data_IF_355792139123
#
_entry.id   IF_355792139123
#
_cell.length_a   1.000
_cell.length_b   1.000
_cell.length_c   1.000
_cell.angle_alpha   90.00
_cell.angle_beta   90.00
_cell.angle_gamma   90.00
#
_symmetry.space_group_name_H-M   'P 1'
#
loop_
_entity.id
_entity.type
_entity.pdbx_description
1 polymer ?
#
# COMPACT_ATOMS: atom_id res chain seq x y z
N UNK A 1 42.38 -95.45 -4.96
CA UNK A 1 41.16 -95.35 -4.29
C UNK A 1 42.21 -95.49 -2.82
N UNK A 2 41.57 -94.27 -1.83
CA UNK A 2 40.31 -93.80 -1.74
C UNK A 2 40.17 -92.22 -1.60
N UNK A 3 38.72 -91.32 -2.69
CA UNK A 3 39.41 -89.64 -1.74
C UNK A 3 38.06 -89.87 -0.55
N UNK A 4 39.29 -89.48 0.71
CA UNK A 4 38.18 -89.33 1.98
C UNK A 4 37.37 -87.82 1.86
N UNK A 5 36.09 -87.96 2.35
CA UNK A 5 35.32 -86.93 2.09
C UNK A 5 35.83 -85.66 3.07
N UNK A 6 36.00 -84.41 2.25
CA UNK A 6 35.77 -83.42 2.53
C UNK A 6 34.16 -82.84 3.98
N UNK A 7 33.59 -83.55 3.92
CA UNK A 7 32.24 -83.71 4.40
C UNK A 7 32.24 -82.73 5.67
N UNK A 8 33.39 -82.58 6.32
CA UNK A 8 32.68 -82.12 8.02
C UNK A 8 32.56 -80.35 8.32
N UNK A 9 33.36 -79.69 7.52
CA UNK A 9 33.43 -78.27 7.17
C UNK A 9 32.11 -77.48 7.24
N UNK A 10 31.54 -77.79 6.08
CA UNK A 10 30.46 -77.03 5.42
C UNK A 10 28.95 -76.96 7.11
N UNK A 11 29.11 -77.64 7.60
CA UNK A 11 28.08 -77.88 8.41
C UNK A 11 28.14 -76.56 9.92
N UNK A 12 29.82 -76.74 10.01
CA UNK A 12 29.75 -75.74 11.01
C UNK A 12 29.87 -74.09 10.69
N UNK A 13 29.90 -74.02 9.37
CA UNK A 13 29.56 -72.55 8.81
C UNK A 13 28.12 -72.03 8.94
N UNK A 14 27.27 -73.35 8.29
CA UNK A 14 25.91 -72.72 8.57
C UNK A 14 25.11 -73.02 9.72
N UNK A 15 25.89 -73.28 10.69
CA UNK A 15 25.68 -73.13 12.38
C UNK A 15 25.76 -72.05 12.47
N UNK A 16 27.00 -71.42 12.12
CA UNK A 16 27.88 -70.10 12.86
C UNK A 16 26.65 -68.97 11.74
N UNK A 17 26.24 -69.06 10.60
CA UNK A 17 25.78 -68.30 10.12
C UNK A 17 24.29 -68.34 9.85
N UNK A 18 23.56 -69.37 10.38
CA UNK A 18 22.52 -69.41 11.04
C UNK A 18 22.43 -68.78 12.72
N UNK A 19 23.11 -68.91 13.45
CA UNK A 19 23.40 -68.14 14.99
C UNK A 19 23.40 -66.83 14.14
N UNK A 20 24.33 -66.41 13.47
CA UNK A 20 24.68 -65.09 13.21
C UNK A 20 23.27 -64.03 12.50
N UNK A 21 22.53 -64.73 11.75
CA UNK A 21 21.26 -64.71 11.41
C UNK A 21 20.45 -64.13 12.28
N UNK A 22 20.48 -64.86 13.46
CA UNK A 22 19.44 -65.06 14.57
C UNK A 22 19.59 -63.57 15.72
N UNK A 23 21.12 -64.03 15.89
CA UNK A 23 21.59 -62.59 16.74
C UNK A 23 21.31 -61.07 16.44
N UNK A 24 22.20 -61.46 14.83
CA UNK A 24 21.56 -60.17 13.89
C UNK A 24 19.71 -59.37 14.03
N UNK A 25 19.43 -59.98 14.34
CA UNK A 25 17.53 -60.51 14.20
C UNK A 25 16.84 -59.79 16.08
N UNK A 26 17.86 -60.24 16.93
CA UNK A 26 17.65 -59.87 18.42
C UNK A 26 18.18 -58.68 19.05
N UNK A 27 19.19 -58.20 18.41
CA UNK A 27 19.68 -56.96 18.97
C UNK A 27 19.56 -55.66 18.10
N UNK A 28 17.86 -55.70 17.88
CA UNK A 28 17.44 -54.40 17.24
C UNK A 28 16.17 -54.16 18.62
N UNK A 29 17.33 -53.03 18.98
CA UNK A 29 16.60 -52.71 20.43
C UNK A 29 15.62 -51.82 19.83
N UNK A 30 14.29 -51.55 19.73
CA UNK A 30 13.29 -50.17 19.32
C UNK A 30 13.80 -49.56 20.67
N UNK A 31 14.33 -48.15 20.14
CA UNK A 31 14.64 -47.30 21.22
C UNK A 31 13.55 -46.66 21.13
N UNK A 32 12.82 -46.11 22.43
CA UNK A 32 11.23 -45.16 22.49
C UNK A 32 11.86 -44.21 21.36
N UNK A 33 10.15 -43.61 20.85
CA UNK A 33 10.66 -42.12 19.86
C UNK A 33 11.03 -41.27 21.01
N UNK A 34 12.12 -40.21 20.75
CA UNK A 34 12.57 -39.45 21.33
C UNK A 34 11.35 -38.28 21.82
N UNK A 35 11.03 -37.98 23.08
CA UNK A 35 10.12 -36.93 23.54
C UNK A 35 9.99 -35.16 22.50
N UNK A 36 8.82 -35.04 22.20
CA UNK A 36 8.85 -34.10 21.48
C UNK A 36 9.15 -32.75 21.96
N UNK A 37 9.59 -31.97 21.29
CA UNK A 37 10.64 -30.69 21.57
C UNK A 37 9.37 -29.60 22.12
N UNK A 38 10.11 -29.07 23.68
CA UNK A 38 9.16 -28.18 24.29
C UNK A 38 9.44 -26.89 23.55
N UNK A 39 8.40 -25.76 24.09
CA UNK A 39 7.86 -24.39 23.33
C UNK A 39 9.12 -23.56 24.29
N UNK A 40 9.90 -22.86 23.96
CA UNK A 40 10.35 -21.66 24.89
C UNK A 40 10.04 -20.03 24.55
N UNK A 41 9.06 -19.66 25.37
CA UNK A 41 8.73 -18.16 25.29
C UNK A 41 8.87 -17.25 25.88
N UNK A 42 8.71 -16.11 25.68
CA UNK A 42 9.08 -14.85 26.78
C UNK A 42 7.77 -14.91 27.63
N UNK A 43 7.56 -15.29 28.77
CA UNK A 43 6.12 -14.64 29.54
C UNK A 43 6.26 -13.02 30.23
N UNK A 44 7.26 -12.21 30.47
CA UNK A 44 7.43 -11.03 30.53
C UNK A 44 8.54 -10.78 30.63
N UNK A 45 8.69 -9.45 30.96
CA UNK A 45 10.10 -8.65 30.70
C UNK A 45 10.04 -7.43 31.43
N UNK A 46 11.58 -7.39 32.57
CA UNK A 46 11.60 -5.71 32.99
C UNK A 46 13.11 -5.79 32.56
N UNK A 47 13.69 -4.18 33.24
CA UNK A 47 14.75 -3.74 32.91
C UNK A 47 15.93 -5.30 32.76
N UNK A 48 15.99 -5.28 33.93
CA UNK A 48 17.15 -6.19 34.84
C UNK A 48 16.49 -7.92 34.39
N UNK A 49 15.56 -8.12 34.27
CA UNK A 49 15.33 -9.62 34.26
C UNK A 49 13.83 -9.63 33.34
N UNK A 50 14.02 -10.91 32.91
CA UNK A 50 13.52 -11.71 32.01
C UNK A 50 12.61 -13.21 32.50
N UNK A 51 11.36 -13.36 32.82
CA UNK A 51 10.58 -14.54 32.86
C UNK A 51 10.62 -15.17 31.38
N UNK A 52 11.28 -16.84 31.55
CA UNK A 52 10.71 -17.56 30.16
C UNK A 52 9.98 -18.87 30.50
N UNK A 53 8.97 -19.10 29.85
CA UNK A 53 8.24 -20.32 30.29
C UNK A 53 8.85 -21.33 28.92
N UNK A 54 8.87 -22.64 29.47
CA UNK A 54 9.20 -23.40 29.07
C UNK A 54 8.03 -24.39 28.92
N UNK A 55 7.34 -24.71 28.06
CA UNK A 55 6.19 -25.63 27.75
C UNK A 55 6.62 -26.93 27.01
N UNK A 56 6.06 -28.08 27.94
CA UNK A 56 5.81 -29.24 26.96
C UNK A 56 4.80 -29.45 26.28
N UNK A 57 4.84 -30.00 25.06
CA UNK A 57 3.76 -30.17 23.80
C UNK A 57 2.27 -30.97 24.73
N UNK A 58 1.47 -30.82 23.77
CA UNK A 58 0.11 -30.95 24.31
C UNK A 58 0.24 -32.64 24.49
N UNK A 59 -0.44 -33.03 25.61
CA UNK A 59 -0.85 -34.25 25.53
C UNK A 59 0.63 -34.79 26.43
N UNK A 60 1.79 -34.12 26.86
CA UNK A 60 3.08 -34.31 27.57
C UNK A 60 3.26 -33.51 28.98
N UNK A 61 3.82 -34.43 29.28
CA UNK A 61 4.56 -33.74 31.06
C UNK A 61 5.36 -34.06 31.35
N UNK A 62 6.37 -32.39 31.75
CA UNK A 62 7.78 -33.14 32.75
C UNK A 62 8.26 -32.64 33.65
N UNK A 63 8.94 -34.16 34.63
CA UNK A 63 9.07 -33.58 36.11
C UNK A 63 10.25 -33.03 36.19
N UNK A 64 11.65 -32.80 35.38
CA UNK A 64 12.21 -32.16 35.57
C UNK A 64 12.55 -31.31 34.08
N UNK A 65 12.58 -29.76 34.46
CA UNK A 65 12.65 -29.02 33.03
C UNK A 65 14.14 -27.78 33.38
N UNK A 66 14.87 -28.17 32.64
CA UNK A 66 16.21 -27.19 32.45
C UNK A 66 16.33 -26.45 31.08
N UNK A 67 16.85 -25.41 31.79
CA UNK A 67 16.97 -23.81 30.86
C UNK A 67 18.58 -23.94 30.20
N UNK A 68 18.76 -23.33 29.29
CA UNK A 68 20.16 -23.62 28.76
C UNK A 68 20.80 -22.26 28.18
N UNK A 69 21.49 -21.96 28.32
CA UNK A 69 22.38 -20.28 27.56
C UNK A 69 23.05 -20.85 26.46
N UNK A 70 23.01 -21.15 25.55
CA UNK A 70 23.84 -21.36 24.15
C UNK A 70 24.55 -22.94 24.54
N UNK A 71 24.61 -23.08 25.59
CA UNK A 71 25.68 -24.71 25.96
C UNK A 71 25.78 -24.90 27.44
N UNK A 72 25.44 -23.75 28.16
CA UNK A 72 25.74 -23.97 29.73
C UNK A 72 24.26 -23.81 30.10
N UNK A 73 24.18 -24.69 31.18
CA UNK A 73 23.05 -25.39 31.89
C UNK A 73 23.07 -23.81 33.27
N UNK A 74 21.57 -22.95 32.98
CA UNK A 74 21.54 -21.58 33.92
C UNK A 74 20.69 -21.51 34.93
N UNK A 75 19.62 -22.86 34.66
CA UNK A 75 18.66 -23.32 35.62
C UNK A 75 17.94 -24.53 35.48
N UNK A 76 17.31 -24.84 36.59
CA UNK A 76 16.72 -26.17 36.65
C UNK A 76 15.58 -26.21 37.48
N UNK A 77 14.56 -27.29 37.44
CA UNK A 77 13.09 -27.26 38.61
C UNK A 77 13.03 -28.79 37.96
N UNK A 78 12.95 -28.98 39.05
CA UNK A 78 12.31 -30.80 39.49
C UNK A 78 10.84 -30.71 40.57
N UNK A 79 10.24 -31.54 39.70
CA UNK A 79 8.36 -31.61 40.42
C UNK A 79 8.54 -32.76 40.97
N UNK A 80 7.42 -32.69 41.78
CA UNK A 80 6.68 -34.07 42.55
C UNK A 80 6.00 -34.46 41.67
N UNK A 81 5.22 -33.84 40.23
CA UNK A 81 4.46 -34.91 39.56
C UNK A 81 4.35 -33.89 38.19
N UNK A 82 3.86 -34.64 37.13
CA UNK A 82 4.21 -33.93 35.69
C UNK A 82 3.53 -32.95 35.32
N UNK A 83 4.30 -31.95 34.68
CA UNK A 83 3.37 -30.33 34.60
C UNK A 83 3.89 -30.35 32.91
N UNK A 84 2.54 -29.31 32.51
CA UNK A 84 2.65 -28.91 31.11
C UNK A 84 3.30 -27.62 30.87
N UNK A 85 3.70 -26.91 31.71
CA UNK A 85 5.19 -25.94 31.58
C UNK A 85 5.37 -25.33 33.01
N UNK A 86 6.90 -24.80 32.82
CA UNK A 86 7.57 -23.97 34.04
C UNK A 86 8.16 -22.58 33.76
N UNK A 87 8.36 -21.69 34.76
CA UNK A 87 9.12 -20.38 34.91
C UNK A 87 10.23 -20.28 35.38
N UNK A 88 10.87 -19.96 34.28
CA UNK A 88 12.36 -19.34 34.88
C UNK A 88 12.80 -18.28 34.49
N UNK A 89 13.55 -17.62 35.37
CA UNK A 89 13.77 -16.04 35.78
C UNK A 89 15.28 -15.70 35.58
N UNK A 90 15.69 -15.15 34.36
CA UNK A 90 16.77 -15.05 34.20
C UNK A 90 17.40 -13.63 33.97
N UNK A 91 18.42 -13.11 34.80
CA UNK A 91 19.31 -11.48 34.70
C UNK A 91 19.64 -11.25 33.45
N UNK A 92 18.95 -10.23 32.77
CA UNK A 92 19.56 -9.66 31.10
C UNK A 92 20.62 -8.85 31.98
N UNK A 93 22.29 -9.04 31.92
CA UNK A 93 23.29 -7.40 31.83
C UNK A 93 23.08 -7.25 30.85
N UNK A 94 23.08 -5.28 30.78
CA UNK A 94 23.22 -4.71 30.01
C UNK A 94 24.89 -4.73 29.42
N UNK A 95 25.32 -4.56 28.00
CA UNK A 95 26.50 -5.39 27.41
C UNK A 95 25.72 -6.06 26.12
N UNK A 96 26.22 -5.21 25.04
CA UNK A 96 26.19 -5.83 23.96
C UNK A 96 26.45 -7.66 23.21
N UNK A 97 26.05 -7.88 23.99
CA UNK A 97 25.69 -9.44 23.47
C UNK A 97 24.48 -10.40 23.36
N UNK A 98 23.95 -10.76 22.22
CA UNK A 98 22.88 -11.57 21.87
C UNK A 98 22.84 -12.79 23.13
N UNK A 99 21.93 -13.15 23.49
CA UNK A 99 21.60 -14.07 24.26
C UNK A 99 20.80 -14.84 24.08
N UNK A 100 21.32 -16.60 23.38
CA UNK A 100 20.39 -17.15 23.43
C UNK A 100 19.98 -18.37 24.27
N UNK A 101 18.78 -18.76 24.21
CA UNK A 101 18.42 -19.73 25.17
C UNK A 101 18.02 -21.07 24.71
N UNK A 102 17.77 -21.50 25.35
CA UNK A 102 16.83 -22.92 24.88
C UNK A 102 16.80 -24.00 26.12
N UNK A 103 15.66 -25.03 26.03
CA UNK A 103 14.88 -25.30 27.08
C UNK A 103 15.09 -26.87 27.01
N UNK A 104 14.75 -27.88 27.65
CA UNK A 104 14.33 -29.22 27.61
C UNK A 104 13.78 -30.05 28.38
N UNK A 105 12.82 -31.15 28.88
CA UNK A 105 12.25 -31.70 29.55
C UNK A 105 12.42 -33.21 29.49
N UNK A 106 11.96 -33.18 30.92
CA UNK A 106 11.90 -34.90 31.25
C UNK A 106 11.14 -35.93 31.78
N UNK A 107 10.46 -36.51 30.97
CA UNK A 107 9.10 -37.33 31.26
C UNK A 107 9.32 -37.95 33.00
N UNK A 108 8.37 -38.19 33.13
CA UNK A 108 8.15 -39.84 34.66
C UNK A 108 8.99 -40.98 34.30
N UNK A 109 9.06 -41.22 33.55
CA UNK A 109 9.86 -42.82 32.92
C UNK A 109 10.87 -42.76 32.63
N UNK A 110 11.75 -41.50 32.67
CA UNK A 110 12.98 -41.11 32.60
C UNK A 110 13.45 -40.29 31.36
N UNK A 111 13.22 -40.40 30.11
CA UNK A 111 13.11 -40.04 29.11
C UNK A 111 13.72 -38.38 28.67
N UNK A 112 14.38 -37.92 28.17
CA UNK A 112 14.96 -36.49 27.82
C UNK A 112 13.87 -36.11 26.50
N UNK A 113 13.43 -35.07 26.56
CA UNK A 113 13.19 -34.41 25.42
C UNK A 113 14.29 -33.94 24.32
N UNK A 114 14.00 -33.90 23.21
CA UNK A 114 15.08 -32.89 22.21
C UNK A 114 14.48 -31.44 22.82
N UNK A 115 15.96 -30.53 22.69
CA UNK A 115 15.80 -29.56 22.75
C UNK A 115 14.89 -28.58 22.14
N UNK A 116 14.53 -27.19 22.85
CA UNK A 116 13.35 -26.52 22.00
C UNK A 116 14.40 -25.76 21.29
N UNK A 117 13.81 -25.02 20.18
CA UNK A 117 14.72 -24.07 19.48
C UNK A 117 15.07 -22.87 19.99
N UNK A 118 16.43 -22.17 19.83
CA UNK A 118 16.69 -20.99 20.52
C UNK A 118 15.75 -19.85 20.39
N UNK A 119 15.63 -19.29 21.58
CA UNK A 119 14.74 -18.23 21.70
C UNK A 119 15.95 -16.98 21.91
N UNK A 120 16.15 -16.02 21.21
CA UNK A 120 17.00 -15.11 21.26
C UNK A 120 16.38 -14.08 22.06
N UNK A 121 17.19 -13.33 23.22
CA UNK A 121 16.55 -12.73 24.51
C UNK A 121 17.38 -11.69 23.04
N UNK A 122 16.67 -10.50 22.01
CA UNK A 122 17.39 -9.94 21.68
C UNK A 122 17.12 -8.68 22.79
N UNK A 123 18.01 -7.75 23.32
CA UNK A 123 18.10 -6.68 23.61
C UNK A 123 17.37 -5.65 22.95
N UNK A 124 16.26 -5.43 24.08
CA UNK A 124 15.49 -4.12 23.54
C UNK A 124 16.24 -2.84 23.79
N UNK A 125 16.82 -2.52 22.76
CA UNK A 125 17.09 -0.91 22.74
C UNK A 125 15.78 -0.30 23.59
N UNK A 126 16.66 0.79 24.29
CA UNK A 126 15.70 1.91 24.96
C UNK A 126 15.92 3.14 23.87
N UNK A 127 15.72 2.96 22.58
CA UNK A 127 15.74 3.54 21.51
C UNK A 127 13.93 4.27 21.59
N UNK A 128 13.68 5.19 21.47
CA UNK A 128 12.28 6.43 21.39
C UNK A 128 11.85 6.12 19.94
N UNK A 129 10.65 5.54 19.86
CA UNK A 129 9.99 5.54 18.34
C UNK A 129 10.60 6.82 17.77
N UNK A 130 10.77 6.67 16.07
CA UNK A 130 11.01 7.82 15.54
C UNK A 130 10.52 8.66 15.41
N UNK A 131 11.08 9.93 15.18
CA UNK A 131 9.54 11.30 15.30
C UNK A 131 9.59 11.25 13.63
N UNK A 132 8.47 11.72 13.50
CA UNK A 132 8.19 12.38 12.30
C UNK A 132 8.45 13.92 12.04
N UNK A 133 8.84 14.41 10.62
CA UNK A 133 9.11 15.56 10.75
C UNK A 133 8.06 16.01 9.64
N UNK A 134 7.26 17.34 8.95
CA UNK A 134 6.51 17.48 7.80
C UNK A 134 6.57 19.11 8.17
N UNK A 135 6.64 19.62 6.32
CA UNK A 135 6.01 20.58 6.16
C UNK A 135 4.62 21.19 6.32
N UNK A 136 4.59 22.05 7.02
CA UNK A 136 3.09 22.89 6.97
C UNK A 136 2.83 24.02 7.08
N UNK A 137 1.59 25.00 6.61
CA UNK A 137 1.49 26.21 5.90
C UNK A 137 0.81 26.07 7.38
N UNK A 138 0.96 27.60 8.39
CA UNK A 138 0.15 27.93 8.95
C UNK A 138 0.23 29.34 9.31
N UNK A 139 -1.10 30.01 9.23
CA UNK A 139 -1.30 31.58 8.86
C UNK A 139 -0.63 32.53 8.04
N UNK A 140 -0.20 31.66 6.77
CA UNK A 140 0.53 31.74 5.36
C UNK A 140 2.11 32.06 5.43
N UNK A 141 2.69 31.43 6.96
CA UNK A 141 3.92 31.22 7.40
C UNK A 141 4.01 29.45 7.20
N UNK A 142 5.17 29.46 6.51
CA UNK A 142 5.74 27.95 6.60
C UNK A 142 6.52 27.49 7.91
N UNK A 143 6.36 26.09 8.59
CA UNK A 143 6.73 25.70 9.11
C UNK A 143 7.17 24.16 9.50
N UNK A 144 8.22 23.55 9.99
CA UNK A 144 8.07 22.31 10.15
C UNK A 144 7.98 21.58 11.62
N UNK A 145 6.79 20.88 11.31
CA UNK A 145 6.21 20.42 12.65
C UNK A 145 7.08 18.94 12.90
N UNK A 146 7.66 18.50 13.84
CA UNK A 146 7.68 17.64 14.30
C UNK A 146 7.60 17.18 15.16
N UNK A 147 6.74 15.45 15.24
CA UNK A 147 6.22 14.42 16.16
C UNK A 147 6.74 13.72 17.05
N UNK A 148 7.30 13.42 17.89
CA UNK A 148 7.64 12.61 18.96
C UNK A 148 6.20 11.71 18.67
N UNK A 149 7.03 10.57 20.26
CA UNK A 149 5.92 9.50 20.95
C UNK A 149 5.03 10.29 21.41
N UNK A 150 3.95 10.22 21.63
CA UNK A 150 2.72 10.74 22.73
C UNK A 150 3.09 9.96 23.85
N UNK A 151 3.67 8.94 24.05
CA UNK A 151 3.95 8.55 25.34
C UNK A 151 4.93 9.45 26.23
N UNK A 152 5.69 10.34 25.77
CA UNK A 152 6.64 10.76 26.26
C UNK A 152 6.42 12.66 25.97
N UNK A 153 5.28 13.28 26.13
CA UNK A 153 5.06 14.55 26.44
C UNK A 153 5.87 15.40 26.81
N UNK A 154 6.20 16.69 26.92
CA UNK A 154 7.43 17.68 27.24
C UNK A 154 8.81 17.22 27.01
N UNK A 155 9.38 16.78 25.86
CA UNK A 155 10.08 16.17 25.23
C UNK A 155 11.08 17.24 24.43
N UNK A 156 12.35 17.18 24.67
CA UNK A 156 12.93 18.29 23.85
C UNK A 156 13.07 18.07 22.60
N UNK A 157 12.89 18.76 21.36
CA UNK A 157 13.16 18.70 20.40
C UNK A 157 14.35 19.02 19.52
N UNK A 158 15.39 19.05 18.69
CA UNK A 158 16.25 19.18 18.00
C UNK A 158 16.38 18.78 16.42
N UNK A 159 15.89 20.28 15.74
CA UNK A 159 16.12 19.80 14.34
C UNK A 159 17.60 20.37 13.91
N UNK A 160 17.95 19.26 13.19
CA UNK A 160 18.93 18.88 12.69
C UNK A 160 19.26 19.19 10.85
N UNK A 161 20.26 19.92 10.34
CA UNK A 161 20.18 19.50 8.24
C UNK A 161 21.26 18.14 8.58
N UNK A 162 20.58 17.39 7.65
CA UNK A 162 21.70 16.16 7.15
C UNK A 162 23.00 16.58 7.25
N UNK A 163 23.56 15.76 7.45
CA UNK A 163 25.03 15.28 7.23
C UNK A 163 25.48 16.44 8.15
N UNK A 164 24.61 17.05 9.25
CA UNK A 164 25.49 18.07 10.02
C UNK A 164 25.32 16.99 11.11
N UNK A 165 26.13 17.42 12.44
CA UNK A 165 26.11 16.89 13.71
C UNK A 165 25.15 17.72 14.87
N UNK A 166 25.58 18.84 14.61
CA UNK A 166 24.93 19.81 15.99
C UNK A 166 23.45 20.67 15.30
N UNK A 167 22.38 20.92 16.36
CA UNK A 167 21.14 21.22 16.06
C UNK A 167 21.04 22.38 15.10
N UNK A 168 20.31 22.70 14.28
CA UNK A 168 20.00 24.16 13.63
C UNK A 168 18.97 24.99 14.65
N UNK A 169 18.26 23.81 15.76
CA UNK A 169 17.59 25.02 16.62
C UNK A 169 16.92 23.44 17.45
N UNK A 170 16.79 23.97 18.84
CA UNK A 170 15.99 22.82 19.54
C UNK A 170 15.57 23.61 20.54
N UNK A 171 14.04 22.89 20.70
CA UNK A 171 12.81 23.43 21.26
C UNK A 171 12.38 22.13 22.09
N UNK A 172 11.81 23.07 23.25
CA UNK A 172 11.07 22.48 24.49
C UNK A 172 9.44 22.52 24.05
N UNK A 173 9.00 21.49 24.11
CA UNK A 173 7.93 21.00 23.85
C UNK A 173 6.80 21.62 25.21
N UNK A 174 5.41 22.05 25.56
CA UNK A 174 4.89 21.95 27.03
C UNK A 174 4.80 20.14 27.35
N UNK A 175 4.46 20.75 28.61
CA UNK A 175 4.64 19.34 28.97
C UNK A 175 3.00 18.00 29.04
N UNK A 176 2.21 18.53 28.43
CA UNK A 176 1.23 18.05 27.46
C UNK A 176 1.73 17.57 26.16
N UNK A 177 2.11 18.24 25.51
CA UNK A 177 2.90 18.01 23.98
C UNK A 177 3.85 17.44 23.95
N UNK A 178 3.62 16.54 22.42
CA UNK A 178 4.67 15.44 22.17
C UNK A 178 5.30 15.54 20.65
N UNK A 179 4.78 17.27 20.39
CA UNK A 179 5.29 17.61 19.03
C UNK A 179 6.36 19.01 19.57
N UNK A 180 6.67 19.65 18.18
CA UNK A 180 7.44 20.88 18.32
C UNK A 180 7.07 21.28 16.64
N UNK A 181 7.11 22.86 16.77
CA UNK A 181 7.15 23.64 15.84
C UNK A 181 8.41 24.50 15.14
N UNK A 182 9.04 24.27 14.51
CA UNK A 182 10.00 24.98 14.24
C UNK A 182 10.05 25.83 12.84
N UNK A 183 10.62 27.48 12.99
CA UNK A 183 10.49 28.14 11.32
C UNK A 183 11.18 27.70 10.53
N UNK A 184 10.98 27.81 9.45
CA UNK A 184 11.68 27.27 7.86
C UNK A 184 12.71 27.79 8.06
N UNK A 185 14.02 27.64 8.65
CA UNK A 185 15.35 28.07 8.49
C UNK A 185 15.63 28.58 7.14
N UNK A 186 16.06 30.11 6.92
CA UNK A 186 16.53 30.32 5.82
C UNK A 186 17.78 30.34 5.46
N UNK A 187 18.19 29.46 4.21
CA UNK A 187 19.50 28.77 4.05
C UNK A 187 19.82 29.25 2.46
N UNK A 188 20.80 29.41 2.21
CA UNK A 188 21.41 30.03 0.73
C UNK A 188 21.69 28.98 -0.45
N UNK A 189 21.53 27.91 0.30
CA UNK A 189 21.23 26.29 -0.59
C UNK A 189 20.00 26.30 -1.20
N UNK A 190 19.40 25.98 -2.30
CA UNK A 190 18.59 26.25 -3.23
C UNK A 190 17.14 24.62 -2.42
N UNK A 191 18.04 23.87 -2.40
CA UNK A 191 17.78 23.00 -1.09
C UNK A 191 18.23 22.49 -0.28
N UNK A 192 17.73 22.44 1.17
CA UNK A 192 17.90 22.01 2.37
C UNK A 192 17.50 20.29 2.82
N UNK A 193 17.93 20.00 3.48
CA UNK A 193 17.37 18.34 3.99
C UNK A 193 17.41 18.58 5.24
N UNK A 194 15.81 18.54 5.92
CA UNK A 194 15.92 18.46 7.47
C UNK A 194 15.70 17.12 7.86
N UNK A 195 16.09 17.15 9.50
CA UNK A 195 16.04 16.15 10.34
C UNK A 195 15.42 16.02 11.93
N UNK A 196 14.80 15.54 12.50
CA UNK A 196 14.71 16.06 13.57
C UNK A 196 14.64 15.14 14.53
N UNK A 197 15.39 14.73 15.52
CA UNK A 197 15.44 13.98 16.87
C UNK A 197 14.38 15.08 18.18
N UNK A 198 14.48 13.50 18.99
CA UNK A 198 14.03 14.37 20.33
C UNK A 198 14.32 13.78 21.06
N UNK A 199 14.69 14.29 22.56
CA UNK A 199 15.53 13.34 23.59
C UNK A 199 14.28 13.38 25.23
N UNK A 200 14.34 12.97 25.99
CA UNK A 200 13.73 12.24 26.79
C UNK A 200 14.44 11.92 28.45
N UNK A 201 14.16 12.52 29.36
CA UNK A 201 14.87 12.23 30.56
C UNK A 201 13.94 11.28 31.30
N UNK A 202 14.40 9.86 30.63
CA UNK A 202 13.89 8.70 31.58
C UNK A 202 14.32 8.36 32.80
N UNK A 203 13.69 8.93 34.36
CA UNK A 203 14.08 9.10 35.26
C UNK A 203 15.13 9.88 36.17
N UNK A 204 16.97 9.25 35.37
CA UNK A 204 17.75 10.63 35.60
C UNK A 204 18.71 10.34 34.60
N UNK A 205 18.45 9.60 33.24
CA UNK A 205 19.28 9.22 32.22
C UNK A 205 18.35 10.16 30.88
N UNK A 206 18.78 11.02 30.20
CA UNK A 206 18.90 11.14 29.02
C UNK A 206 18.62 10.12 27.95
N UNK A 207 17.82 9.95 27.19
CA UNK A 207 17.76 9.12 26.02
C UNK A 207 17.19 9.79 25.03
N UNK A 208 17.90 9.25 23.50
CA UNK A 208 17.52 10.04 22.34
C UNK A 208 16.80 9.29 21.29
N UNK A 209 16.29 9.85 20.67
CA UNK A 209 15.53 8.74 19.30
C UNK A 209 16.54 8.87 18.53
N UNK A 210 16.32 7.63 17.15
CA UNK A 210 16.77 8.10 15.98
C UNK A 210 16.01 9.17 15.64
N UNK A 211 17.02 10.03 14.32
CA UNK A 211 16.75 10.70 13.56
C UNK A 211 15.47 10.48 12.73
N UNK A 212 14.36 11.38 12.56
CA UNK A 212 13.17 11.49 11.67
C UNK A 212 14.50 10.67 9.95
N UNK A 213 13.32 10.86 9.09
CA UNK A 213 13.62 10.48 7.84
C UNK A 213 13.41 12.15 6.97
N UNK A 214 15.15 12.12 6.34
CA UNK A 214 15.33 13.77 5.39
C UNK A 214 14.23 13.82 4.77
N UNK A 215 13.76 15.74 5.17
CA UNK A 215 12.78 16.28 4.51
C UNK A 215 13.51 17.06 3.50
N UNK A 216 13.15 16.66 2.59
CA UNK A 216 13.47 17.95 1.25
C UNK A 216 12.59 19.48 1.15
N UNK A 217 13.56 20.59 1.72
CA UNK A 217 12.69 21.85 1.72
C UNK A 217 13.86 22.77 0.07
N UNK A 218 12.37 23.59 -0.57
CA UNK A 218 12.94 24.11 -1.20
C UNK A 218 12.72 25.41 -1.44
N UNK A 219 14.08 26.19 -1.78
CA UNK A 219 13.71 28.10 -1.50
C UNK A 219 13.09 28.20 -2.71
N UNK A 220 12.24 29.38 -2.58
CA UNK A 220 11.49 29.78 -3.66
C UNK A 220 10.70 29.05 -4.17
N UNK A 221 10.10 28.09 -3.91
CA UNK A 221 8.65 27.15 -4.76
C UNK A 221 8.27 27.23 -3.74
N UNK A 222 6.47 27.61 -3.66
CA UNK A 222 5.73 26.96 -3.48
C UNK A 222 4.68 25.86 -3.49
N UNK A 223 4.73 24.97 -2.51
CA UNK A 223 4.08 23.67 -2.85
C UNK A 223 2.91 23.98 -3.48
N UNK A 224 2.30 23.16 -5.03
CA UNK A 224 1.89 23.77 -5.59
C UNK A 224 0.84 24.39 -5.64
N UNK A 225 0.84 26.11 -5.51
CA UNK A 225 -0.59 26.77 -4.57
C UNK A 225 -1.82 26.32 -5.48
N UNK A 226 -3.33 26.01 -4.46
CA UNK A 226 -4.14 25.65 -5.35
C UNK A 226 -4.42 26.94 -5.21
N UNK A 227 -4.21 27.69 -6.69
CA UNK A 227 -5.02 28.62 -7.35
C UNK A 227 -6.13 27.75 -8.16
N UNK A 228 -7.12 28.05 -7.53
CA UNK A 228 -7.98 29.48 -6.51
C UNK A 228 -8.77 29.07 -6.03
N UNK A 229 -9.15 30.28 -5.32
CA UNK A 229 -10.69 30.88 -4.75
C UNK A 229 -11.31 30.24 -3.43
N UNK A 230 -11.17 30.17 -2.05
CA UNK A 230 -12.01 30.12 -1.05
C UNK A 230 -12.13 28.91 -0.24
N UNK A 231 -12.40 29.55 0.69
CA UNK A 231 -12.81 28.27 1.70
C UNK A 231 -14.13 28.55 1.78
N UNK A 232 -14.90 27.03 1.09
CA UNK A 232 -16.30 26.62 0.74
C UNK A 232 -16.15 25.52 1.08
N UNK A 233 -17.44 24.98 1.78
CA UNK A 233 -17.68 23.43 1.47
C UNK A 233 -17.87 22.69 0.35
N UNK A 234 -16.88 22.38 -0.48
CA UNK A 234 -16.81 21.71 -1.78
C UNK A 234 -17.40 20.45 -2.16
N UNK A 235 -18.00 19.73 -0.78
CA UNK A 235 -18.94 18.32 -0.98
C UNK A 235 -20.58 19.04 -1.25
N UNK A 236 -20.69 20.15 -0.97
CA UNK A 236 -22.24 20.34 -1.45
C UNK A 236 -21.73 20.95 -2.89
N UNK A 237 -20.92 21.80 -2.94
CA UNK A 237 -21.08 23.00 -4.32
C UNK A 237 -20.53 21.90 -5.52
N UNK A 238 -20.10 20.99 -5.17
CA UNK A 238 -19.62 19.90 -6.75
C UNK A 238 -21.47 19.33 -7.03
N UNK A 239 -22.31 18.92 -6.15
CA UNK A 239 -23.82 18.76 -6.27
C UNK A 239 -24.83 19.77 -6.96
N UNK A 240 -24.45 21.10 -6.52
CA UNK A 240 -24.94 22.58 -6.63
C UNK A 240 -25.31 22.63 -8.76
N UNK A 241 -23.88 22.44 -9.26
CA UNK A 241 -23.90 22.89 -10.70
C UNK A 241 -24.42 22.06 -11.72
N UNK A 242 -25.07 21.42 -11.38
CA UNK A 242 -25.61 20.50 -11.69
C UNK A 242 -27.17 21.12 -12.17
N UNK A 243 -27.73 21.79 -10.95
CA UNK A 243 -29.28 22.31 -10.85
C UNK A 243 -29.06 23.78 -11.60
N UNK A 244 -27.89 24.63 -11.17
CA UNK A 244 -27.97 25.64 -12.49
C UNK A 244 -27.87 25.41 -13.75
N UNK A 245 -27.19 24.24 -14.20
CA UNK A 245 -26.92 24.01 -15.81
C UNK A 245 -28.46 23.61 -15.90
N UNK A 246 -29.27 22.64 -15.60
CA UNK A 246 -30.08 22.29 -15.73
C UNK A 246 -31.58 23.52 -15.47
N UNK A 247 -31.24 24.40 -15.08
CA UNK A 247 -32.25 25.82 -14.82
C UNK A 247 -31.84 26.20 -16.49
N UNK A 248 -30.71 26.72 -16.33
CA UNK A 248 -30.25 27.22 -17.76
C UNK A 248 -30.87 26.64 -19.05
N UNK A 249 -30.46 25.67 -19.05
CA UNK A 249 -31.20 24.17 -20.16
C UNK A 249 -33.10 24.54 -20.10
N UNK A 250 -33.43 24.49 -18.76
CA UNK A 250 -34.44 24.58 -19.10
C UNK A 250 -35.56 25.94 -19.58
N UNK A 251 -34.95 26.77 -19.02
CA UNK A 251 -35.64 28.31 -19.57
C UNK A 251 -34.96 28.33 -21.15
N UNK A 252 -33.87 27.53 -21.15
CA UNK A 252 -33.21 28.34 -23.37
C UNK A 252 -34.54 26.73 -24.05
N UNK A 253 -34.87 26.10 -23.34
CA UNK A 253 -36.51 25.49 -23.86
C UNK A 253 -37.47 25.71 -24.20
N UNK A 254 -38.09 26.59 -22.97
CA UNK A 254 -38.74 27.62 -23.04
C UNK A 254 -38.87 28.23 -23.95
N UNK A 255 -37.98 29.18 -23.83
CA UNK A 255 -37.72 30.37 -24.94
C UNK A 255 -37.62 29.89 -26.59
N UNK A 256 -37.44 28.49 -26.67
CA UNK A 256 -36.84 28.05 -27.94
C UNK A 256 -38.45 27.65 -28.20
N UNK A 257 -39.08 27.10 -27.55
CA UNK A 257 -40.65 26.84 -27.60
C UNK A 257 -41.53 28.05 -28.17
N UNK A 258 -41.56 28.93 -26.87
CA UNK A 258 -42.29 29.92 -27.49
C UNK A 258 -41.91 30.68 -28.45
N UNK A 259 -40.57 30.91 -28.97
CA UNK A 259 -39.97 31.30 -30.34
C UNK A 259 -40.60 30.45 -31.44
N UNK A 260 -40.76 29.34 -31.19
CA UNK A 260 -41.31 28.23 -32.36
C UNK A 260 -42.61 28.46 -32.39
N UNK A 261 -43.51 28.43 -31.19
CA UNK A 261 -44.87 29.10 -30.96
C UNK A 261 -45.18 30.14 -31.69
N UNK A 262 -44.45 30.97 -31.41
CA UNK A 262 -44.52 32.68 -32.10
C UNK A 262 -44.28 32.91 -33.55
N UNK A 263 -43.16 31.31 -33.69
CA UNK A 263 -43.49 31.64 -35.63
C UNK A 263 -43.79 30.54 -36.29
N UNK A 264 -44.56 29.75 -35.89
CA UNK A 264 -46.05 29.17 -36.19
C UNK A 264 -47.06 29.59 -35.90
N UNK A 265 -47.66 30.80 -35.13
CA UNK A 265 -48.38 31.30 -35.25
C UNK A 265 -48.42 32.95 -36.53
N UNK A 266 -47.47 33.04 -36.63
CA UNK A 266 -46.80 33.96 -37.46
C UNK A 266 -47.11 33.69 -38.98
N UNK A 267 -46.58 32.53 -39.35
CA UNK A 267 -46.82 31.68 -40.32
C UNK A 267 -48.34 31.11 -40.40
N UNK A 268 -49.10 30.90 -39.69
CA UNK A 268 -50.50 30.89 -39.79
C UNK A 268 -51.11 31.69 -40.52
N UNK A 269 -51.05 32.88 -39.15
CA UNK A 269 -51.72 34.52 -39.70
C UNK A 269 -51.04 35.24 -41.19
N UNK A 270 -50.00 34.63 -41.86
CA UNK A 270 -49.70 35.50 -43.10
C UNK A 270 -50.53 34.32 -43.97
N UNK A 271 -50.18 32.56 -43.51
CA UNK A 271 -51.27 31.89 -44.54
C UNK A 271 -52.74 32.14 -44.61
N UNK A 272 -53.21 33.10 -43.78
CA UNK A 272 -54.74 33.39 -43.59
C UNK A 272 -55.11 34.75 -44.52
N UNK A 273 -53.78 35.16 -44.20
CA UNK A 273 -53.73 36.95 -45.43
C UNK A 273 -53.74 36.25 -46.66
N UNK A 274 -52.75 35.25 -46.71
CA UNK A 274 -52.58 34.88 -48.54
C UNK A 274 -54.28 34.52 -48.98
N UNK A 275 -54.63 33.22 -48.35
CA UNK A 275 -55.74 32.71 -48.52
C UNK A 275 -57.13 33.64 -48.81
N UNK A 276 -57.01 34.63 -47.65
CA UNK A 276 -58.05 35.69 -47.94
C UNK A 276 -57.50 36.56 -49.65
N UNK A 277 -56.62 36.92 -49.54
CA UNK A 277 -56.26 37.61 -50.71
C UNK A 277 -56.50 36.53 -52.06
N UNK A 278 -56.40 34.93 -52.02
CA UNK A 278 -56.13 34.77 -53.45
C UNK A 278 -58.31 33.70 -53.30
N UNK A 279 -58.88 33.98 -51.69
CA UNK A 279 -60.29 34.19 -52.51
C UNK A 279 -60.85 35.68 -53.11
N UNK A 280 -60.52 36.83 -52.59
CA UNK A 280 -60.89 37.59 -53.22
C UNK A 280 -60.31 37.94 -55.01
N UNK A 281 -58.92 37.07 -55.10
CA UNK A 281 -58.55 37.34 -56.65
C UNK A 281 -59.47 36.54 -57.23
N UNK A 282 -60.09 35.58 -57.00
CA UNK A 282 -60.47 34.16 -58.09
C UNK A 282 -61.90 34.92 -58.05
N UNK A 283 -62.81 35.27 -56.85
CA UNK A 283 -63.84 35.81 -57.05
C UNK A 283 -64.11 36.91 -58.14
N UNK A 284 -62.79 38.00 -58.46
CA UNK A 284 -63.12 38.68 -59.76
C UNK A 284 -62.33 37.85 -60.96
N UNK A 285 -61.49 36.49 -61.16
CA UNK A 285 -61.54 35.88 -62.03
C UNK A 285 -62.45 35.17 -62.97
N UNK A 286 -63.48 35.04 -62.04
CA UNK A 286 -64.79 33.99 -62.71
C UNK A 286 -65.82 34.95 -63.23
N UNK A 287 -65.55 36.52 -63.47
CA UNK A 287 -65.91 37.53 -64.29
C UNK A 287 -65.32 37.74 -66.08
N UNK A 288 -63.62 37.23 -65.99
CA UNK A 288 -63.15 37.55 -67.16
C UNK A 288 -62.96 36.63 -68.03
N UNK A 289 -62.40 35.32 -67.70
CA UNK A 289 -61.72 34.52 -68.26
C UNK A 289 -62.66 33.98 -69.30
N UNK A 290 -63.25 34.14 -70.59
CA UNK A 290 -64.00 33.76 -71.32
C UNK A 290 -62.98 34.63 -72.81
N UNK A 291 -61.85 34.82 -72.90
CA UNK A 291 -61.27 35.27 -74.29
C UNK A 291 -59.74 35.15 -74.70
N UNK A 292 -59.87 34.00 -75.45
CA UNK A 292 -58.48 34.55 -76.89
C UNK A 292 -56.93 34.38 -75.86
N UNK A 293 -55.91 33.06 -76.47
CA UNK A 293 -55.74 32.35 -77.53
C UNK A 293 -54.63 33.24 -77.82
N UNK A 294 -53.23 33.12 -78.08
CA UNK A 294 -51.91 32.91 -79.24
C UNK A 294 -50.63 32.70 -78.72
N UNK A 295 -49.95 31.33 -79.89
CA UNK A 295 -48.60 31.39 -80.08
C UNK A 295 -47.20 31.95 -78.97
N UNK A 296 -46.11 31.37 -79.99
CA UNK A 296 -44.63 31.22 -79.74
C UNK A 296 -43.56 32.37 -80.40
N UNK A 297 -43.01 32.91 -79.80
CA UNK A 297 -41.03 32.08 -80.78
C UNK A 297 -40.15 33.25 -79.95
N UNK A 298 -38.98 33.17 -80.23
CA UNK A 298 -37.28 33.04 -79.28
C UNK A 298 -36.28 34.26 -79.93
N UNK A 299 -35.39 33.78 -78.99
CA UNK A 299 -33.80 34.14 -79.60
C UNK A 299 -32.63 33.66 -78.78
N UNK A 300 -31.64 33.77 -79.05
CA UNK A 300 -29.93 33.62 -79.20
C UNK A 300 -28.91 33.86 -78.41
N UNK A 301 -27.65 33.87 -77.86
CA UNK A 301 -26.44 32.34 -78.16
C UNK A 301 -25.09 33.04 -77.30
N UNK A 302 -24.03 31.93 -77.33
CA UNK A 302 -22.42 32.54 -77.21
C UNK A 302 -22.06 32.55 -75.74
N UNK A 303 -21.11 32.30 -75.58
CA UNK A 303 -19.09 32.03 -76.43
C UNK A 303 -18.26 31.26 -75.66
N UNK A 304 -17.30 31.22 -76.31
CA UNK A 304 -16.23 30.07 -75.51
C UNK A 304 -14.73 30.48 -75.75
N UNK A 305 -13.44 29.89 -75.92
CA UNK A 305 -12.59 28.94 -74.91
C UNK A 305 -11.32 28.39 -74.96
N UNK A 306 -10.44 28.33 -73.39
CA UNK A 306 -9.06 27.89 -73.36
C UNK A 306 -7.97 28.56 -74.25
N UNK A 307 -6.56 28.01 -74.07
CA UNK A 307 -5.98 26.64 -73.09
C UNK A 307 -4.39 27.33 -72.95
N UNK A 308 -3.63 26.81 -72.23
CA UNK A 308 -2.61 25.18 -72.91
C UNK A 308 -1.56 24.59 -72.05
N UNK A 309 -0.55 23.79 -71.97
CA UNK A 309 0.02 23.19 -71.41
C UNK A 309 1.70 22.42 -71.45
N UNK A 310 2.68 22.29 -70.57
CA UNK A 310 3.90 21.32 -70.77
C UNK A 310 4.05 20.48 -69.40
N UNK A 311 4.99 19.88 -69.47
CA UNK A 311 5.01 18.55 -69.17
C UNK A 311 6.62 17.95 -68.59
N UNK A 312 6.29 16.62 -67.25
CA UNK A 312 7.52 16.40 -66.93
C UNK A 312 7.59 15.24 -65.52
N UNK A 313 7.81 13.86 -65.81
CA UNK A 313 8.01 12.54 -65.07
C UNK A 313 8.73 12.63 -63.24
N UNK A 314 8.69 12.45 -62.48
CA UNK A 314 8.81 10.86 -62.43
C UNK A 314 8.72 10.40 -60.90
N UNK A 315 8.21 9.36 -61.00
CA UNK A 315 7.79 8.42 -59.54
C UNK A 315 8.89 7.11 -58.81
N UNK A 316 8.08 6.05 -57.49
CA UNK A 316 6.76 5.62 -57.37
C UNK A 316 6.57 6.06 -55.71
N UNK A 317 6.51 4.89 -54.97
CA UNK A 317 5.40 3.70 -55.02
C UNK A 317 4.72 3.52 -53.68
N UNK A 318 3.70 2.58 -53.61
CA UNK A 318 2.91 1.67 -52.36
C UNK A 318 1.97 2.92 -51.55
N UNK A 319 0.79 2.83 -51.04
CA UNK A 319 -0.18 1.22 -50.78
C UNK A 319 0.17 1.38 -48.62
N UNK A 320 -1.42 0.57 -48.47
CA UNK A 320 -2.50 0.85 -48.73
C UNK A 320 -3.34 1.10 -47.17
N UNK A 321 -4.64 0.75 -47.69
CA UNK A 321 -6.17 0.39 -47.05
C UNK A 321 -6.07 -0.03 -45.34
N UNK A 322 -6.58 0.67 -44.73
CA UNK A 322 -7.41 -0.65 -43.63
C UNK A 322 -9.03 -0.06 -42.74
N UNK A 323 -9.35 -0.59 -42.52
CA UNK A 323 -10.70 -0.17 -41.61
C UNK A 323 -10.83 -1.29 -40.61
N UNK A 324 -11.37 -0.59 -39.00
CA UNK A 324 -10.99 -1.81 -38.05
C UNK A 324 -11.81 -1.04 -37.31
N UNK A 325 -13.07 -1.81 -36.92
CA UNK A 325 -14.45 -1.57 -35.90
C UNK A 325 -14.20 -2.47 -34.84
N UNK A 326 -14.22 -2.06 -33.82
CA UNK A 326 -13.89 -2.91 -32.28
C UNK A 326 -14.87 -2.25 -31.47
N UNK A 327 -16.06 -2.49 -31.18
CA UNK A 327 -16.92 -2.45 -29.54
C UNK A 327 -16.67 -4.16 -28.29
N UNK A 328 -16.97 -3.68 -27.59
CA UNK A 328 -16.46 -4.85 -25.85
C UNK A 328 -17.17 -4.89 -25.46
N UNK A 329 -17.56 -5.61 -24.11
CA UNK A 329 -17.83 -7.13 -24.38
C UNK A 329 -18.92 -7.83 -24.54
N UNK A 330 -19.66 -9.17 -24.17
CA UNK A 330 -19.85 -9.38 -22.55
C UNK A 330 -19.22 -10.76 -21.74
N UNK A 331 -18.84 -11.10 -20.73
CA UNK A 331 -19.42 -11.78 -19.68
C UNK A 331 -19.19 -13.43 -20.45
N UNK A 332 -18.41 -13.97 -19.87
CA UNK A 332 -18.46 -14.97 -18.41
C UNK A 332 -16.63 -15.17 -17.78
#
# INVERSE_FOLDING_TARGET
MQVVSGGQSLWMYTLLFTSLQLWGRLSASTSSPPLPAPILDIYSRSKSSVVLVCRAPEGHRGVHFMLYRTREKVDSQELQSGAEEVQFTVRVKEGDSVQLFCCLYKDQDGHYSVFSPYLQLEHTRDALPVPTLVVQQQMDVWHLLCTGSAAYPGAVFSLYLADIELPVATHHATLLDHQAIFPVPVQDSPVAFYQCQYDVLLGRKWSSSERSRSLAVTRGIPPPSSTDLSGVDWPLVLGSFSAVVLLICSVALVVVVAHRKVKAAAKEKKKRQEAQFWTQVHAKDHVVDLTLRRTRFPSEEWASVDTTTETGSRSPLRNSLSTFTTPIPPIH
#
